data_IF_053240686636
#
_entry.id   IF_053240686636
#
_cell.length_a   1.000
_cell.length_b   1.000
_cell.length_c   1.000
_cell.angle_alpha   90.00
_cell.angle_beta   90.00
_cell.angle_gamma   90.00
#
_symmetry.space_group_name_H-M   'P 1'
#
loop_
_entity.id
_entity.type
_entity.pdbx_description
1 polymer ?
#
# COMPACT_ATOMS: atom_id res chain seq x y z
N UNK A 1 10.73 -18.32 1.62
CA UNK A 1 9.85 -18.12 0.91
C UNK A 1 8.65 -18.52 1.63
N UNK A 2 7.36 -17.70 1.89
CA UNK A 2 6.20 -18.23 2.22
C UNK A 2 5.63 -19.55 2.10
N UNK A 3 5.23 -20.28 3.07
CA UNK A 3 4.72 -21.45 3.19
C UNK A 3 3.43 -21.20 2.91
N UNK A 4 2.43 -22.21 1.77
CA UNK A 4 1.00 -22.40 1.52
C UNK A 4 0.70 -23.75 2.48
N UNK A 5 -0.22 -23.28 3.78
CA UNK A 5 -0.46 -23.91 4.55
C UNK A 5 -2.34 -24.02 4.91
N UNK A 6 -2.95 -24.90 5.73
CA UNK A 6 -4.33 -25.24 5.89
C UNK A 6 -5.05 -23.82 5.89
N UNK A 7 -4.84 -22.56 6.44
CA UNK A 7 -5.13 -20.85 6.24
C UNK A 7 -5.46 -20.70 5.18
N UNK A 8 -4.72 -20.92 4.01
CA UNK A 8 -5.28 -20.71 2.77
C UNK A 8 -6.57 -21.96 1.73
N UNK A 9 -6.33 -22.32 2.28
CA UNK A 9 -7.54 -23.73 2.03
C UNK A 9 -9.07 -22.42 1.97
N UNK A 10 -9.68 -22.76 0.05
CA UNK A 10 -10.70 -21.94 0.02
C UNK A 10 -11.62 -22.72 0.18
N UNK A 11 -12.00 -23.74 0.95
CA UNK A 11 -13.06 -24.24 1.35
C UNK A 11 -13.14 -23.77 3.00
N UNK A 12 -11.78 -23.04 3.76
CA UNK A 12 -12.26 -22.87 5.09
C UNK A 12 -13.07 -22.01 5.57
N UNK A 13 -14.12 -21.97 6.37
CA UNK A 13 -15.35 -21.21 6.19
C UNK A 13 -15.05 -20.32 7.75
N UNK A 14 -15.43 -19.43 8.25
CA UNK A 14 -15.53 -18.65 9.91
C UNK A 14 -16.74 -18.94 9.81
N UNK A 15 -16.93 -19.08 11.40
CA UNK A 15 -18.27 -18.58 12.03
C UNK A 15 -18.39 -17.27 12.40
N UNK A 16 -17.73 -16.24 11.66
CA UNK A 16 -17.93 -14.56 11.16
C UNK A 16 -18.86 -15.01 9.97
N UNK A 17 -20.23 -14.65 9.89
CA UNK A 17 -20.51 -15.01 8.00
C UNK A 17 -20.11 -14.11 7.53
N UNK A 18 -20.16 -12.45 7.40
CA UNK A 18 -19.70 -11.99 6.36
C UNK A 18 -18.64 -11.98 6.11
N UNK A 19 -17.99 -12.85 6.68
CA UNK A 19 -16.29 -13.38 6.31
C UNK A 19 -16.08 -14.59 4.99
N UNK A 20 -17.38 -14.81 4.73
CA UNK A 20 -17.64 -15.79 3.93
C UNK A 20 -18.12 -15.64 2.47
N UNK A 21 -17.92 -14.55 2.74
CA UNK A 21 -18.70 -13.46 0.88
C UNK A 21 -18.04 -13.55 -0.08
N UNK A 22 -18.41 -14.27 -1.37
CA UNK A 22 -17.20 -14.53 -2.47
C UNK A 22 -16.53 -13.60 -2.91
N UNK A 23 -16.66 -12.10 -2.92
CA UNK A 23 -16.50 -11.07 -3.48
C UNK A 23 -16.10 -10.30 -1.95
N UNK A 24 -15.86 -10.79 -1.05
CA UNK A 24 -15.56 -9.83 -0.02
C UNK A 24 -13.89 -10.04 0.34
N UNK A 25 -13.23 -8.64 0.90
CA UNK A 25 -11.91 -8.52 0.89
C UNK A 25 -11.24 -8.80 2.48
N UNK A 26 -12.03 -9.61 3.52
CA UNK A 26 -11.81 -10.21 4.22
C UNK A 26 -11.98 -11.59 4.99
N UNK A 27 -12.07 -12.43 3.82
CA UNK A 27 -12.48 -14.02 3.98
C UNK A 27 -11.19 -13.90 5.25
N UNK A 28 -11.74 -15.26 6.03
CA UNK A 28 -10.63 -15.89 7.24
C UNK A 28 -9.24 -16.66 6.54
N UNK A 29 -9.03 -16.58 5.22
CA UNK A 29 -7.89 -16.18 4.28
C UNK A 29 -7.02 -15.22 4.44
N UNK A 30 -7.18 -14.22 4.70
CA UNK A 30 -6.53 -12.97 4.87
C UNK A 30 -6.19 -12.59 5.62
N UNK A 31 -7.48 -11.97 7.11
CA UNK A 31 -6.89 -11.79 8.21
C UNK A 31 -6.00 -10.44 8.51
N UNK A 32 -6.21 -9.41 7.80
CA UNK A 32 -5.43 -7.89 7.51
C UNK A 32 -4.89 -7.52 8.65
N UNK A 33 -3.79 -7.01 9.47
CA UNK A 33 -3.81 -6.50 10.47
C UNK A 33 -4.09 -4.88 10.31
N UNK A 34 -4.67 -4.38 11.53
CA UNK A 34 -4.65 -2.84 11.72
C UNK A 34 -4.71 -2.30 12.93
N UNK A 35 -4.46 -0.72 13.48
CA UNK A 35 -4.51 -0.64 14.35
C UNK A 35 -5.61 0.21 14.40
N UNK A 36 -6.32 0.34 15.75
CA UNK A 36 -7.72 0.55 15.62
C UNK A 36 -8.38 1.47 17.19
N UNK A 37 -9.36 1.81 17.31
CA UNK A 37 -10.50 2.14 18.64
C UNK A 37 -11.42 2.39 18.55
N UNK A 38 -12.78 1.95 19.17
CA UNK A 38 -13.90 2.22 19.14
C UNK A 38 -14.05 3.81 18.90
N UNK A 39 -14.59 3.97 17.52
CA UNK A 39 -15.06 5.63 17.46
C UNK A 39 -15.89 6.27 18.27
N UNK A 40 -15.21 7.45 18.54
CA UNK A 40 -16.01 8.09 19.87
C UNK A 40 -15.85 7.69 21.34
N UNK A 41 -14.73 6.89 21.54
CA UNK A 41 -14.53 6.70 22.78
C UNK A 41 -13.20 6.87 22.71
N UNK A 42 -13.03 7.07 24.34
CA UNK A 42 -11.49 7.30 25.20
C UNK A 42 -10.24 6.06 25.00
N UNK A 43 -11.16 5.33 24.58
CA UNK A 43 -10.10 3.84 24.64
C UNK A 43 -8.98 4.14 23.54
N UNK A 44 -7.90 3.85 24.35
CA UNK A 44 -6.28 3.83 23.26
C UNK A 44 -6.58 3.01 22.14
N UNK A 45 -5.67 3.32 21.36
CA UNK A 45 -5.72 1.98 20.00
C UNK A 45 -4.32 1.47 20.52
N UNK A 46 -4.96 0.06 19.96
CA UNK A 46 -4.92 -1.04 19.87
C UNK A 46 -4.69 -1.60 18.49
N UNK A 47 -3.83 -3.23 18.42
CA UNK A 47 -4.25 -4.53 17.30
C UNK A 47 -5.33 -4.75 17.17
N UNK A 48 -5.78 -5.17 16.05
CA UNK A 48 -6.91 -5.63 14.98
C UNK A 48 -6.67 -6.11 14.19
N UNK A 49 -6.97 -7.05 13.66
CA UNK A 49 -7.34 -8.13 12.60
C UNK A 49 -8.68 -8.17 11.74
N UNK A 50 -8.74 -7.51 10.66
CA UNK A 50 -10.37 -7.75 9.96
C UNK A 50 -10.68 -9.17 9.57
N UNK A 51 -12.22 -9.46 9.51
CA UNK A 51 -12.22 -10.35 9.32
C UNK A 51 -14.10 -10.22 8.82
N UNK A 52 -14.50 -10.09 7.37
CA UNK A 52 -15.54 -9.78 6.96
C UNK A 52 -15.80 -8.51 7.31
N UNK A 53 -16.91 -8.27 7.75
CA UNK A 53 -17.76 -6.72 8.32
C UNK A 53 -16.91 -6.00 9.76
N UNK A 54 -15.97 -7.13 10.19
CA UNK A 54 -15.52 -6.55 11.56
C UNK A 54 -14.11 -6.97 11.93
N UNK A 55 -13.76 -6.24 12.68
CA UNK A 55 -12.48 -6.33 13.17
C UNK A 55 -12.67 -6.96 14.86
N UNK A 56 -11.58 -8.01 14.41
CA UNK A 56 -11.19 -8.76 15.89
C UNK A 56 -10.55 -8.06 17.04
N UNK A 57 -10.82 -7.26 18.11
CA UNK A 57 -9.89 -6.76 19.03
C UNK A 57 -8.62 -7.72 19.82
N UNK A 58 -7.46 -7.53 19.13
CA UNK A 58 -6.66 -8.47 19.78
C UNK A 58 -5.87 -8.06 21.04
N UNK A 59 -6.50 -6.67 21.45
CA UNK A 59 -6.28 -6.68 23.25
C UNK A 59 -6.45 -6.85 24.28
N UNK A 60 -8.22 -7.57 23.70
CA UNK A 60 -9.04 -8.08 24.16
C UNK A 60 -8.73 -9.66 24.25
N UNK A 61 -8.19 -10.15 22.88
CA UNK A 61 -8.14 -11.82 22.98
C UNK A 61 -6.76 -11.84 23.58
N UNK A 62 -5.69 -11.10 23.66
CA UNK A 62 -4.84 -11.28 24.43
C UNK A 62 -5.10 -11.76 26.20
N UNK A 63 -6.13 -10.82 26.41
CA UNK A 63 -6.77 -10.64 27.93
C UNK A 63 -7.52 -12.19 28.23
N UNK A 64 -7.78 -12.69 27.04
CA UNK A 64 -8.76 -14.31 27.07
C UNK A 64 -7.80 -15.44 27.21
N UNK A 65 -6.86 -15.35 26.99
CA UNK A 65 -5.25 -16.44 27.26
C UNK A 65 -6.26 -17.48 26.42
N UNK A 66 -6.43 -17.28 25.28
CA UNK A 66 -6.90 -18.28 24.27
C UNK A 66 -6.11 -18.63 23.64
N UNK A 67 -5.20 -18.44 23.01
CA UNK A 67 -3.93 -18.80 22.29
C UNK A 67 -2.48 -19.23 22.78
N UNK A 68 -1.88 -19.86 22.63
CA UNK A 68 -0.91 -20.94 23.18
C UNK A 68 1.08 -20.07 22.37
N UNK A 69 1.97 -20.43 22.93
CA UNK A 69 3.59 -20.62 22.59
C UNK A 69 3.26 -18.66 21.77
N UNK A 70 4.40 -19.32 20.70
CA UNK A 70 4.51 -18.10 19.90
C UNK A 70 3.49 -17.29 19.49
N UNK A 71 2.21 -17.87 18.97
CA UNK A 71 0.99 -17.06 19.03
C UNK A 71 0.98 -16.09 19.89
N UNK A 72 0.60 -16.71 20.94
CA UNK A 72 0.32 -15.73 22.44
C UNK A 72 1.33 -14.54 22.56
N UNK A 73 2.34 -14.93 22.78
CA UNK A 73 3.76 -13.92 22.56
C UNK A 73 3.66 -12.95 21.82
N UNK A 74 3.11 -12.95 20.39
CA UNK A 74 2.85 -11.99 19.18
C UNK A 74 1.67 -11.46 19.49
N UNK A 75 0.75 -12.16 20.21
CA UNK A 75 -0.72 -11.28 20.27
C UNK A 75 -0.44 -10.05 21.74
N UNK A 76 0.47 -10.35 22.25
CA UNK A 76 0.99 -9.39 23.41
C UNK A 76 1.33 -8.09 22.69
N UNK A 77 1.96 -8.48 21.38
CA UNK A 77 2.89 -7.05 21.18
C UNK A 77 1.58 -6.51 20.32
N UNK A 78 0.48 -6.82 20.09
CA UNK A 78 -0.43 -6.02 19.54
C UNK A 78 -1.80 -5.03 20.58
N UNK A 79 -1.24 -5.26 21.59
CA UNK A 79 -1.87 -4.68 22.76
C UNK A 79 -1.41 -3.36 22.97
N UNK A 80 -0.10 -2.79 21.89
CA UNK A 80 0.60 -1.34 21.77
C UNK A 80 -0.57 -0.73 20.64
N UNK A 81 -0.69 0.60 21.13
CA UNK A 81 -0.73 1.43 20.25
C UNK A 81 -0.84 1.17 18.60
N UNK A 82 0.59 0.48 18.27
CA UNK A 82 1.01 0.83 16.62
C UNK A 82 1.71 -0.70 16.90
N UNK A 83 1.36 -1.47 16.00
CA UNK A 83 2.02 -2.78 15.81
C UNK A 83 3.65 -2.92 15.52
N UNK A 84 4.27 -1.94 15.52
CA UNK A 84 5.91 -2.43 15.88
C UNK A 84 6.35 -3.60 16.13
N UNK A 85 6.00 -3.24 17.47
CA UNK A 85 6.18 -4.24 18.53
C UNK A 85 6.40 -5.77 17.80
N UNK A 86 4.60 -5.82 17.25
CA UNK A 86 4.22 -7.39 16.10
C UNK A 86 5.41 -7.40 15.01
N UNK A 87 5.60 -5.67 14.37
CA UNK A 87 6.76 -6.37 12.71
C UNK A 87 8.17 -6.60 13.42
N UNK A 88 8.82 -6.08 14.72
CA UNK A 88 9.91 -6.21 15.13
C UNK A 88 9.84 -8.05 15.39
N UNK A 89 8.75 -8.63 16.13
CA UNK A 89 8.73 -9.60 16.06
C UNK A 89 9.48 -10.94 15.09
N UNK A 90 9.42 -10.82 13.32
CA UNK A 90 9.56 -10.82 12.75
C UNK A 90 8.80 -11.81 12.06
N UNK A 91 9.02 -12.90 10.65
CA UNK A 91 7.84 -13.46 10.30
C UNK A 91 6.97 -14.83 10.80
N UNK A 92 8.38 -15.63 11.65
CA UNK A 92 7.89 -16.82 12.27
C UNK A 92 6.77 -16.65 13.71
N UNK A 93 6.71 -15.27 14.57
CA UNK A 93 5.87 -15.02 14.89
C UNK A 93 4.60 -14.21 14.35
N UNK A 94 4.41 -13.58 13.65
CA UNK A 94 3.38 -13.66 12.78
C UNK A 94 2.75 -14.42 11.71
N UNK A 95 3.13 -15.53 10.91
CA UNK A 95 2.65 -16.27 10.70
C UNK A 95 1.82 -17.42 11.83
N UNK A 96 2.50 -17.13 13.46
CA UNK A 96 2.53 -18.42 14.53
C UNK A 96 0.79 -17.55 14.66
N UNK A 97 0.94 -16.13 14.68
CA UNK A 97 -0.22 -15.41 14.98
C UNK A 97 -1.75 -15.34 14.17
N UNK A 98 -0.79 -15.97 12.83
CA UNK A 98 -2.37 -15.63 12.19
C UNK A 98 -2.85 -16.90 11.74
N UNK A 99 -1.87 -18.09 12.10
CA UNK A 99 -2.33 -19.03 11.94
C UNK A 99 -3.61 -19.64 13.66
N UNK A 100 -3.12 -19.15 14.33
CA UNK A 100 -3.17 -19.51 15.67
C UNK A 100 -5.14 -18.66 15.56
N UNK A 101 -5.18 -17.26 15.01
CA UNK A 101 -6.38 -16.41 14.74
C UNK A 101 -7.07 -17.23 13.28
N UNK A 102 -6.61 -17.72 12.37
CA UNK A 102 -7.47 -18.74 11.36
C UNK A 102 -7.95 -19.59 12.39
N UNK A 103 -7.20 -20.63 13.49
CA UNK A 103 -8.03 -21.44 13.86
C UNK A 103 -8.62 -21.04 15.01
N UNK A 104 -8.94 -20.22 15.56
CA UNK A 104 -9.96 -19.41 16.25
C UNK A 104 -11.09 -19.11 16.12
N UNK A 105 -11.04 -18.88 14.25
CA UNK A 105 -12.18 -18.53 13.71
C UNK A 105 -12.53 -18.79 12.54
N UNK A 106 -12.49 -20.17 12.65
CA UNK A 106 -13.21 -20.82 11.94
C UNK A 106 -14.33 -21.69 12.01
N UNK A 107 -14.92 -21.84 11.25
CA UNK A 107 -16.63 -22.48 11.86
C UNK A 107 -16.63 -23.65 13.11
N UNK A 108 -15.99 -24.61 12.83
CA UNK A 108 -15.69 -25.51 13.69
C UNK A 108 -15.27 -24.91 15.17
N UNK A 109 -14.57 -23.54 15.30
CA UNK A 109 -14.42 -23.34 16.73
C UNK A 109 -15.31 -23.49 17.76
N UNK A 110 -14.87 -23.89 18.89
CA UNK A 110 -15.55 -23.81 20.15
C UNK A 110 -15.62 -22.33 20.80
N UNK A 111 -14.46 -21.97 20.45
CA UNK A 111 -13.98 -20.39 20.63
C UNK A 111 -14.87 -19.48 20.57
N UNK A 112 -16.02 -19.41 19.67
CA UNK A 112 -16.86 -18.43 18.60
C UNK A 112 -17.88 -18.14 20.07
N UNK A 113 -18.35 -18.44 20.84
CA UNK A 113 -19.21 -17.99 21.91
C UNK A 113 -18.22 -16.56 22.85
N UNK A 114 -17.04 -17.22 22.82
CA UNK A 114 -15.75 -16.32 23.84
C UNK A 114 -15.11 -15.15 23.28
N UNK A 115 -15.58 -15.40 21.97
CA UNK A 115 -14.61 -14.12 20.65
C UNK A 115 -15.87 -13.78 20.08
N UNK A 116 -17.12 -13.78 19.98
CA UNK A 116 -18.00 -12.95 19.33
C UNK A 116 -17.81 -11.49 20.22
N UNK A 117 -18.26 -11.42 21.44
CA UNK A 117 -17.70 -9.73 22.10
C UNK A 117 -17.36 -9.02 21.79
N UNK A 118 -15.37 -9.62 21.26
CA UNK A 118 -14.52 -9.09 20.70
C UNK A 118 -14.66 -8.31 19.58
N UNK A 119 -15.63 -9.02 19.03
CA UNK A 119 -15.88 -8.60 17.06
C UNK A 119 -16.44 -6.73 17.31
N UNK A 120 -15.85 -6.49 16.88
CA UNK A 120 -16.03 -4.05 16.29
C UNK A 120 -16.68 -4.44 15.58
N UNK A 121 -18.03 -4.17 14.82
CA UNK A 121 -18.55 -3.59 13.45
C UNK A 121 -17.10 -2.43 12.86
N UNK A 122 -16.66 -2.30 11.80
CA UNK A 122 -15.60 -1.89 11.21
C UNK A 122 -16.41 -0.69 11.00
N UNK A 123 -17.33 0.00 11.01
CA UNK A 123 -17.86 1.30 10.47
C UNK A 123 -17.90 1.73 11.94
N UNK A 124 -17.76 0.89 13.19
CA UNK A 124 -17.83 1.43 14.41
C UNK A 124 -16.39 1.84 15.37
N UNK A 125 -15.62 1.29 13.87
CA UNK A 125 -13.84 1.15 14.63
C UNK A 125 -13.39 3.15 13.60
N UNK A 126 -12.27 3.72 14.47
CA UNK A 126 -11.40 4.25 14.26
C UNK A 126 -10.09 4.28 13.89
N UNK A 127 -9.50 4.03 13.14
CA UNK A 127 -8.50 3.97 12.55
C UNK A 127 -7.28 5.04 12.49
N UNK A 128 -6.02 4.51 12.98
CA UNK A 128 -4.74 5.19 12.65
C UNK A 128 -3.69 4.40 11.38
N UNK A 129 -2.77 5.09 11.23
CA UNK A 129 -1.85 4.26 10.53
C UNK A 129 -1.30 2.77 11.39
N UNK A 130 -0.69 1.75 10.57
CA UNK A 130 -0.65 0.77 11.66
C UNK A 130 0.45 0.51 12.31
N UNK A 131 1.34 1.80 11.84
CA UNK A 131 2.96 1.91 12.54
C UNK A 131 3.42 3.12 12.46
N UNK A 132 3.75 3.27 14.04
CA UNK A 132 4.76 4.62 13.90
C UNK A 132 5.60 4.84 12.93
N UNK A 133 6.00 5.28 11.62
CA UNK A 133 6.60 5.57 10.97
C UNK A 133 7.87 5.82 10.83
N UNK A 134 9.09 5.49 11.41
CA UNK A 134 9.98 6.15 11.23
C UNK A 134 10.65 6.96 10.41
N UNK A 135 11.01 6.32 9.09
CA UNK A 135 11.32 6.74 8.03
C UNK A 135 10.62 6.06 7.02
N UNK A 136 10.29 6.70 5.98
CA UNK A 136 9.80 6.28 4.56
C UNK A 136 10.57 6.94 2.99
N UNK A 137 10.91 5.52 2.83
CA UNK A 137 11.12 5.73 1.37
C UNK A 137 10.48 5.72 0.14
N UNK A 138 10.19 5.95 -0.63
CA UNK A 138 9.37 5.96 -2.18
C UNK A 138 10.02 5.55 -2.79
N UNK A 139 10.13 4.49 -3.70
CA UNK A 139 10.81 3.77 -5.03
C UNK A 139 10.19 4.22 -5.86
N UNK A 140 10.55 4.05 -7.45
CA UNK A 140 9.83 4.28 -8.34
C UNK A 140 10.07 2.83 -9.48
N UNK A 141 9.38 2.00 -8.88
CA UNK A 141 9.15 0.48 -9.48
C UNK A 141 8.70 -0.18 -10.71
N UNK A 142 7.81 0.88 -10.87
CA UNK A 142 7.14 0.54 -12.24
C UNK A 142 7.93 1.44 -14.20
N UNK A 143 8.38 0.07 -14.45
CA UNK A 143 9.00 0.80 -15.87
C UNK A 143 7.85 1.55 -16.83
N UNK A 144 6.54 1.34 -17.07
CA UNK A 144 5.82 1.65 -17.15
C UNK A 144 5.30 3.18 -17.31
N UNK A 145 5.00 3.32 -15.93
CA UNK A 145 4.83 4.79 -15.69
C UNK A 145 6.34 5.49 -15.55
N UNK A 146 7.14 5.20 -15.20
CA UNK A 146 8.42 5.83 -15.88
C UNK A 146 8.92 6.20 -17.24
N UNK A 147 8.54 5.34 -18.09
CA UNK A 147 8.63 5.40 -19.68
C UNK A 147 7.93 6.33 -19.50
N UNK A 148 6.28 6.67 -19.70
CA UNK A 148 5.63 7.59 -19.57
C UNK A 148 5.44 8.44 -18.88
N UNK A 149 6.02 8.95 -18.42
CA UNK A 149 6.49 10.30 -17.77
C UNK A 149 7.36 10.39 -18.21
N UNK A 150 8.34 9.80 -18.36
CA UNK A 150 9.74 10.09 -19.27
C UNK A 150 9.52 10.62 -20.54
N UNK A 151 8.65 9.97 -21.29
CA UNK A 151 8.39 10.36 -22.73
C UNK A 151 7.38 12.06 -22.90
N UNK A 152 7.34 12.25 -21.61
CA UNK A 152 6.42 13.46 -21.50
C UNK A 152 7.57 14.80 -20.84
N UNK A 153 8.50 14.27 -20.40
CA UNK A 153 9.72 15.33 -20.21
C UNK A 153 10.83 15.34 -21.10
N UNK A 154 11.31 14.11 -21.26
CA UNK A 154 12.12 14.13 -22.11
C UNK A 154 12.01 12.68 -23.24
N UNK A 155 11.21 12.95 -24.57
CA UNK A 155 10.40 12.26 -25.74
C UNK A 155 11.89 11.49 -25.99
N UNK A 156 12.91 12.16 -26.06
CA UNK A 156 14.29 11.11 -27.10
C UNK A 156 14.85 10.38 -25.96
N UNK A 157 14.95 10.39 -24.85
CA UNK A 157 15.29 9.36 -23.90
C UNK A 157 14.77 9.19 -22.28
N UNK A 158 13.30 8.54 -22.41
CA UNK A 158 12.57 8.61 -21.41
C UNK A 158 13.51 8.05 -20.12
N UNK A 159 13.64 7.20 -20.20
CA UNK A 159 14.25 6.67 -18.91
C UNK A 159 16.08 6.90 -18.99
N UNK A 160 16.38 7.07 -17.74
CA UNK A 160 17.63 7.17 -17.33
C UNK A 160 18.35 6.35 -17.20
N UNK A 161 19.67 6.72 -17.40
CA UNK A 161 20.57 5.08 -17.88
C UNK A 161 20.31 4.40 -16.56
N UNK A 162 20.40 4.95 -15.33
CA UNK A 162 20.52 3.70 -13.96
C UNK A 162 18.85 3.32 -13.75
N UNK A 163 18.21 3.23 -14.50
CA UNK A 163 16.48 3.11 -14.07
C UNK A 163 16.75 1.15 -14.46
N UNK A 164 17.40 0.73 -15.12
CA UNK A 164 17.38 -0.13 -15.71
C UNK A 164 18.10 -1.39 -14.56
N UNK A 165 19.28 -0.81 -13.44
CA UNK A 165 20.33 -0.94 -13.01
C UNK A 165 20.13 -1.28 -11.44
N UNK A 166 19.58 -0.42 -10.63
CA UNK A 166 19.03 -0.30 -9.72
C UNK A 166 17.52 0.92 -9.31
N UNK A 167 16.71 -0.24 -8.01
CA UNK A 167 15.42 0.80 -8.24
C UNK A 167 16.04 2.12 -7.41
N UNK A 168 15.91 2.89 -8.24
CA UNK A 168 15.53 4.40 -7.98
C UNK A 168 14.17 4.71 -6.69
N UNK A 169 15.04 5.60 -5.79
CA UNK A 169 13.73 5.81 -4.68
C UNK A 169 14.06 7.58 -4.23
N UNK A 170 13.63 8.03 -3.12
CA UNK A 170 13.58 9.16 -2.61
C UNK A 170 13.33 9.19 -1.21
N UNK A 171 13.78 9.51 -0.72
CA UNK A 171 13.07 10.22 0.86
C UNK A 171 11.91 11.02 1.14
N UNK A 172 10.90 9.79 1.21
CA UNK A 172 9.60 10.73 1.95
C UNK A 172 9.68 11.31 2.71
N UNK A 173 8.38 11.95 3.19
CA UNK A 173 8.48 12.58 4.75
C UNK A 173 7.00 11.37 5.27
N UNK A 174 7.63 11.19 6.70
CA UNK A 174 7.11 10.31 6.99
C UNK A 174 6.19 11.22 7.91
N UNK A 175 5.97 12.06 8.38
CA UNK A 175 5.29 12.62 9.27
C UNK A 175 4.09 13.59 8.69
N UNK A 176 3.20 13.44 7.19
CA UNK A 176 3.04 13.80 6.46
C UNK A 176 1.65 12.25 6.23
N UNK A 177 2.27 11.05 6.35
CA UNK A 177 1.68 9.77 6.30
C UNK A 177 0.24 10.07 6.69
N UNK A 178 -1.02 9.18 6.51
CA UNK A 178 -2.30 9.71 7.18
C UNK A 178 -3.17 8.18 6.77
N UNK A 179 -4.12 8.07 7.59
CA UNK A 179 -4.56 6.71 6.96
C UNK A 179 -6.01 6.97 6.49
N UNK A 180 -6.13 6.08 5.68
CA UNK A 180 -7.65 6.93 4.68
C UNK A 180 -8.86 6.83 5.55
N UNK A 181 -9.35 7.71 4.57
CA UNK A 181 -10.55 8.65 5.21
C UNK A 181 -10.09 10.57 5.79
N UNK A 182 -8.79 10.58 5.98
CA UNK A 182 -8.07 11.89 6.32
C UNK A 182 -7.91 12.64 4.87
N UNK A 183 -8.92 13.95 5.09
CA UNK A 183 -9.10 14.43 3.76
C UNK A 183 -7.94 15.89 4.27
N UNK A 184 -7.51 16.37 2.97
CA UNK A 184 -6.12 17.35 2.81
C UNK A 184 -6.63 18.88 2.36
N UNK A 185 -6.47 19.55 2.75
CA UNK A 185 -6.38 20.99 1.89
C UNK A 185 -5.42 21.05 0.52
N UNK A 186 -5.84 21.48 -0.17
CA UNK A 186 -5.23 21.42 -1.67
C UNK A 186 -3.47 22.29 -1.09
N UNK A 187 -2.33 21.86 -1.36
CA UNK A 187 -1.41 22.18 -1.00
C UNK A 187 -0.86 23.68 -2.23
N UNK A 188 -0.04 24.46 -1.46
CA UNK A 188 1.02 25.64 -2.38
C UNK A 188 2.16 25.38 -2.24
N UNK A 189 2.65 26.12 -3.20
CA UNK A 189 4.20 26.10 -3.14
C UNK A 189 4.62 27.23 -4.61
N UNK A 190 5.55 26.93 -4.78
CA UNK A 190 6.47 27.90 -5.74
C UNK A 190 5.90 26.98 -7.38
N UNK A 191 5.68 27.87 -8.48
CA UNK A 191 5.53 27.10 -9.70
C UNK A 191 5.78 28.38 -10.36
N UNK A 192 6.30 27.93 -11.31
CA UNK A 192 6.52 28.47 -12.46
C UNK A 192 5.79 28.85 -13.86
N UNK A 193 4.27 29.54 -13.82
CA UNK A 193 3.67 29.64 -14.59
C UNK A 193 4.56 29.37 -16.57
N UNK A 194 3.74 29.02 -17.19
CA UNK A 194 4.24 29.06 -18.26
C UNK A 194 4.59 30.06 -19.29
N UNK A 195 5.79 30.37 -19.71
CA UNK A 195 5.66 31.88 -20.15
C UNK A 195 6.27 32.78 -19.24
N UNK A 196 6.27 32.24 -18.23
CA UNK A 196 6.48 33.49 -16.86
C UNK A 196 8.48 33.48 -16.50
N UNK A 197 8.76 34.89 -16.59
CA UNK A 197 10.06 34.87 -16.08
C UNK A 197 10.36 34.62 -14.60
N UNK A 198 9.47 34.61 -14.06
CA UNK A 198 9.68 34.75 -12.11
C UNK A 198 8.94 33.23 -11.81
N UNK A 199 9.08 32.85 -10.61
CA UNK A 199 8.18 31.71 -10.14
C UNK A 199 7.30 32.86 -9.01
N UNK A 200 5.98 32.69 -8.63
CA UNK A 200 5.61 32.98 -7.66
C UNK A 200 4.61 32.14 -6.90
N UNK A 201 4.06 32.13 -5.78
CA UNK A 201 3.53 31.72 -4.58
C UNK A 201 2.01 30.96 -4.59
N UNK A 202 1.87 29.91 -5.21
CA UNK A 202 0.20 29.45 -5.56
C UNK A 202 -0.05 28.17 -5.00
N UNK A 203 -1.61 28.18 -4.60
CA UNK A 203 -2.14 26.84 -4.32
C UNK A 203 -1.74 25.75 -6.39
N UNK A 204 -0.99 24.30 -6.12
CA UNK A 204 -1.17 24.23 -6.97
C UNK A 204 -2.28 23.60 -7.62
N UNK A 205 -2.40 23.58 -9.24
CA UNK A 205 -3.74 23.93 -10.29
C UNK A 205 -3.38 22.15 -11.04
N UNK A 206 -2.34 21.48 -10.49
CA UNK A 206 -1.91 20.34 -11.20
C UNK A 206 -1.92 19.03 -10.18
N UNK A 207 -2.66 18.86 -9.28
CA UNK A 207 -2.81 18.08 -7.95
C UNK A 207 -3.56 16.97 -8.74
N UNK A 208 -2.39 15.56 -8.32
CA UNK A 208 -2.67 14.57 -9.15
C UNK A 208 -2.60 13.54 -8.03
N UNK A 209 -3.14 11.95 -8.10
CA UNK A 209 -2.75 10.91 -7.18
C UNK A 209 -1.62 9.69 -7.71
N UNK A 210 -1.38 9.52 -7.10
CA UNK A 210 -0.07 8.23 -7.37
C UNK A 210 -0.84 6.50 -7.11
N UNK A 211 -1.11 5.77 -7.70
CA UNK A 211 -1.42 4.47 -7.11
C UNK A 211 -0.83 3.53 -6.95
N UNK A 212 0.02 3.18 -5.77
CA UNK A 212 0.59 2.65 -5.04
C UNK A 212 0.59 1.51 -4.04
N UNK A 213 1.29 0.23 -3.80
CA UNK A 213 1.40 -0.60 -2.76
C UNK A 213 2.83 0.17 -2.13
N UNK A 214 1.93 0.18 -0.57
CA UNK A 214 3.67 0.80 0.28
C UNK A 214 3.63 -1.06 1.33
N UNK A 215 5.37 -0.95 1.76
CA UNK A 215 4.98 -2.26 2.01
C UNK A 215 5.90 -2.10 3.75
N UNK A 216 5.28 -2.24 4.68
CA UNK A 216 6.05 -2.18 5.93
C UNK A 216 7.04 -3.23 6.09
N UNK A 217 8.26 -2.65 7.29
CA UNK A 217 9.06 -3.18 7.02
C UNK A 217 8.81 -3.79 8.93
N UNK A 218 9.09 -5.22 8.91
CA UNK A 218 9.18 -5.97 9.94
C UNK A 218 10.43 -6.03 10.68
N UNK A 219 11.00 -7.01 10.80
CA UNK A 219 12.70 -6.88 11.37
C UNK A 219 13.43 -6.06 10.70
N UNK A 220 14.03 -4.98 11.62
CA UNK A 220 15.23 -4.38 10.77
C UNK A 220 16.14 -4.56 10.95
N UNK A 221 17.50 -4.00 10.61
CA UNK A 221 18.60 -4.38 10.40
C UNK A 221 19.81 -3.40 11.07
N UNK A 222 21.03 -4.11 11.76
CA UNK A 222 21.64 -3.18 12.51
C UNK A 222 22.44 -2.21 11.16
N UNK A 223 22.62 -1.05 11.65
CA UNK A 223 23.90 0.05 10.56
C UNK A 223 25.22 -0.90 10.26
N UNK A 224 25.54 -0.67 9.29
CA UNK A 224 26.34 -1.19 8.71
C UNK A 224 26.24 -2.25 8.34
N UNK A 225 24.89 -2.94 8.78
CA UNK A 225 24.97 -4.60 7.97
C UNK A 225 23.80 -4.14 6.87
N UNK A 226 24.21 -4.92 5.73
CA UNK A 226 23.37 -5.13 4.39
C UNK A 226 22.27 -6.13 4.66
N UNK A 227 20.97 -6.65 4.05
CA UNK A 227 20.22 -7.42 4.05
C UNK A 227 20.40 -8.20 2.45
N UNK A 228 21.01 -9.17 2.22
CA UNK A 228 21.00 -10.09 1.30
C UNK A 228 19.48 -10.56 0.59
N UNK A 229 19.73 -10.41 -0.78
CA UNK A 229 18.60 -10.72 -1.62
C UNK A 229 17.77 -11.71 -0.72
N UNK A 230 17.85 -12.88 -0.68
CA UNK A 230 17.60 -14.35 -0.65
C UNK A 230 16.95 -14.04 1.44
N UNK A 231 17.42 -13.17 1.87
CA UNK A 231 17.03 -12.55 2.83
C UNK A 231 15.64 -11.78 3.47
N UNK A 232 15.54 -10.85 2.15
CA UNK A 232 15.35 -9.43 2.10
C UNK A 232 13.42 -9.65 2.20
N UNK A 233 12.95 -10.46 2.34
CA UNK A 233 11.44 -10.64 2.53
C UNK A 233 11.28 -11.41 3.60
N UNK A 234 12.30 -11.52 4.59
CA UNK A 234 12.03 -12.19 6.22
C UNK A 234 12.44 -10.59 6.94
N UNK A 235 12.50 -10.16 6.31
CA UNK A 235 12.77 -8.57 6.64
C UNK A 235 11.33 -7.37 6.25
N UNK A 236 10.32 -8.03 5.69
CA UNK A 236 9.53 -7.48 5.53
C UNK A 236 8.14 -7.98 6.19
N UNK A 237 7.20 -7.04 6.65
CA UNK A 237 5.74 -7.50 7.33
C UNK A 237 4.56 -7.61 6.74
N UNK A 238 4.00 -6.59 5.80
CA UNK A 238 3.00 -7.12 4.81
C UNK A 238 2.98 -5.56 4.18
N UNK A 239 2.03 -5.59 3.33
CA UNK A 239 1.33 -5.09 2.16
C UNK A 239 0.01 -3.84 2.59
N UNK A 240 -0.12 -2.92 2.31
CA UNK A 240 -1.41 -1.78 2.46
C UNK A 240 -1.60 -1.23 1.03
N UNK A 241 -2.24 0.00 0.81
CA UNK A 241 -2.53 0.57 -0.52
C UNK A 241 -1.84 1.60 -0.03
N UNK A 242 -1.49 2.55 -1.20
CA UNK A 242 -0.67 3.87 -0.43
C UNK A 242 -0.98 4.52 -1.38
N UNK A 243 -1.13 6.12 -1.55
CA UNK A 243 -1.53 7.04 -2.17
C UNK A 243 -0.18 8.09 -1.90
N UNK A 244 0.46 8.50 -3.03
CA UNK A 244 1.52 9.50 -2.89
C UNK A 244 0.57 10.68 -3.64
N UNK A 245 0.29 11.97 -3.22
CA UNK A 245 -0.30 12.56 -3.61
C UNK A 245 1.03 13.19 -3.84
N UNK A 246 0.27 14.58 -5.46
CA UNK A 246 1.57 15.02 -6.40
C UNK A 246 1.01 16.06 -6.59
N UNK A 247 1.96 17.38 -6.32
CA UNK A 247 0.87 18.95 -6.86
C UNK A 247 2.50 19.16 -8.13
N UNK A 248 2.16 18.59 -9.22
CA UNK A 248 2.82 18.29 -10.44
C UNK A 248 3.31 19.70 -11.11
N UNK A 249 2.62 20.64 -10.88
CA UNK A 249 3.24 22.31 -11.37
C UNK A 249 4.49 22.70 -10.10
N UNK A 250 4.62 22.11 -8.77
CA UNK A 250 5.02 22.82 -7.87
C UNK A 250 6.69 21.52 -8.25
N UNK A 251 5.99 20.66 -8.72
CA UNK A 251 7.06 19.32 -8.56
C UNK A 251 8.17 19.81 -9.91
N UNK A 252 7.60 19.89 -11.26
CA UNK A 252 8.42 20.27 -12.21
C UNK A 252 9.08 21.84 -11.87
N UNK A 253 9.07 22.38 -11.23
CA UNK A 253 9.94 23.31 -10.39
C UNK A 253 10.72 23.20 -9.86
N UNK A 254 10.39 22.32 -8.73
CA UNK A 254 11.62 22.06 -7.78
C UNK A 254 12.35 20.92 -8.02
N UNK A 255 12.13 19.62 -8.82
CA UNK A 255 12.67 18.47 -8.61
C UNK A 255 14.16 18.25 -8.92
N UNK A 256 14.75 19.33 -9.16
CA UNK A 256 15.85 19.31 -9.91
C UNK A 256 16.58 20.37 -8.77
N UNK A 257 18.19 20.04 -8.66
CA UNK A 257 18.75 18.71 -8.54
C UNK A 257 18.70 17.81 -7.82
N UNK A 258 17.87 17.43 -6.91
CA UNK A 258 17.46 16.90 -5.43
C UNK A 258 16.45 15.64 -5.67
N UNK A 259 15.39 16.26 -5.91
CA UNK A 259 14.18 15.07 -6.78
C UNK A 259 13.15 15.83 -5.72
N UNK A 260 12.21 15.58 -5.64
CA UNK A 260 10.98 16.00 -5.34
C UNK A 260 10.42 16.12 -3.66
N UNK A 261 10.31 17.36 -3.07
CA UNK A 261 10.16 17.83 -2.27
C UNK A 261 9.07 18.37 -1.54
N UNK A 262 8.26 19.46 -1.74
CA UNK A 262 6.92 20.19 -1.24
C UNK A 262 5.91 19.61 -2.16
N UNK A 263 6.71 19.16 -3.30
CA UNK A 263 5.25 18.50 -4.27
C UNK A 263 4.54 17.36 -3.50
N UNK A 264 5.50 16.43 -2.66
CA UNK A 264 4.88 15.47 -1.80
C UNK A 264 5.17 15.38 -0.61
N UNK A 265 5.78 16.04 0.59
CA UNK A 265 5.64 16.01 1.64
C UNK A 265 4.80 16.55 2.40
N UNK A 266 3.68 17.10 1.17
CA UNK A 266 2.05 17.32 1.95
C UNK A 266 1.29 16.78 2.34
N UNK A 267 1.18 15.18 1.65
CA UNK A 267 0.10 14.27 1.99
C UNK A 267 0.70 12.82 1.53
N UNK A 268 0.27 12.16 2.03
CA UNK A 268 0.41 10.45 2.04
C UNK A 268 -0.26 9.89 2.41
N UNK A 269 -1.49 9.32 1.83
CA UNK A 269 -2.55 8.40 2.40
C UNK A 269 -2.24 6.54 2.09
N UNK A 270 -2.46 5.95 3.49
CA UNK A 270 -2.32 4.55 3.41
C UNK A 270 -3.50 3.78 4.03
N UNK A 271 -3.78 2.80 3.28
CA UNK A 271 -5.03 1.84 3.59
C UNK A 271 -4.59 1.38 5.40
N UNK A 272 -5.82 1.16 5.99
CA UNK A 272 -5.61 1.09 7.54
C UNK A 272 -5.22 -0.69 7.70
N UNK A 273 -5.68 -1.40 6.74
CA UNK A 273 -4.96 -2.63 6.37
C UNK A 273 -3.64 -3.34 5.98
N UNK A 274 -3.09 -4.13 6.98
CA UNK A 274 -1.97 -4.52 6.48
C UNK A 274 -1.72 -6.03 6.19
N UNK A 275 -2.31 -6.21 4.82
CA UNK A 275 -1.93 -8.03 4.37
C UNK A 275 -0.66 -8.30 4.84
N UNK A 276 -0.70 -9.38 5.01
CA UNK A 276 0.93 -10.13 5.47
C UNK A 276 1.26 -10.88 4.52
N UNK A 277 2.68 -10.79 4.23
CA UNK A 277 3.59 -11.69 3.23
C UNK A 277 2.79 -13.04 3.50
N UNK A 278 2.35 -13.47 4.41
CA UNK A 278 1.53 -15.44 4.80
C UNK A 278 0.76 -15.38 4.18
N UNK A 279 -0.50 -14.17 4.02
CA UNK A 279 -1.73 -14.52 3.40
C UNK A 279 -1.74 -14.07 1.87
N UNK A 280 -0.31 -12.93 1.10
CA UNK A 280 -0.04 -13.19 0.06
C UNK A 280 0.95 -14.61 -0.54
N UNK A 281 1.38 -15.57 -0.16
CA UNK A 281 2.06 -16.93 -0.55
C UNK A 281 1.41 -17.27 -1.87
N UNK A 282 -0.30 -17.76 -1.99
CA UNK A 282 -0.72 -17.97 -3.31
C UNK A 282 -0.80 -17.18 -4.46
N UNK A 283 -0.74 -15.61 -4.29
CA UNK A 283 -0.49 -14.89 -5.00
C UNK A 283 1.03 -14.78 -5.85
N UNK A 284 1.59 -15.44 -5.27
CA UNK A 284 2.93 -15.30 -5.71
C UNK A 284 3.07 -15.70 -6.94
N UNK A 285 3.88 -14.84 -7.97
CA UNK A 285 3.87 -15.33 -9.63
C UNK A 285 5.54 -14.87 -9.97
N UNK A 286 5.84 -15.40 -10.95
CA UNK A 286 7.94 -15.22 -11.57
C UNK A 286 7.91 -14.05 -11.68
N UNK A 287 9.00 -13.28 -11.40
CA UNK A 287 9.27 -12.45 -11.38
C UNK A 287 10.09 -12.60 -12.99
N UNK A 288 10.15 -11.74 -14.10
CA UNK A 288 11.25 -11.74 -15.01
C UNK A 288 11.30 -10.46 -15.90
N UNK A 289 12.40 -10.07 -16.76
CA UNK A 289 12.24 -9.12 -17.71
C UNK A 289 12.30 -9.77 -18.62
N UNK A 290 11.65 -8.63 -19.57
CA UNK A 290 11.58 -9.26 -20.89
C UNK A 290 12.98 -9.09 -21.71
N UNK A 291 12.92 -10.20 -22.39
CA UNK A 291 13.67 -10.54 -23.67
C UNK A 291 14.71 -9.27 -24.34
N UNK A 292 16.11 -9.53 -24.35
CA UNK A 292 16.64 -8.32 -24.56
C UNK A 292 17.14 -7.22 -23.88
N UNK A 293 16.42 -7.02 -22.20
CA UNK A 293 16.41 -6.18 -21.12
C UNK A 293 17.50 -6.54 -20.48
N UNK A 294 18.26 -5.81 -19.85
CA UNK A 294 19.72 -6.40 -18.96
C UNK A 294 19.64 -6.88 -17.55
N UNK A 295 20.44 -8.10 -17.63
CA UNK A 295 19.39 -8.37 -16.25
C UNK A 295 20.67 -7.92 -15.31
N UNK A 296 19.53 -7.71 -14.08
CA UNK A 296 19.87 -7.05 -12.86
C UNK A 296 21.46 -7.51 -12.29
N UNK A 297 22.11 -6.80 -11.62
CA UNK A 297 23.23 -6.67 -11.18
C UNK A 297 23.35 -8.22 -9.74
N UNK A 298 24.21 -8.89 -9.81
CA UNK A 298 24.10 -10.49 -8.97
C UNK A 298 23.50 -10.16 -7.27
N UNK A 299 23.66 -8.66 -6.92
CA UNK A 299 22.61 -8.65 -5.47
C UNK A 299 21.44 -8.68 -5.67
N UNK A 300 21.00 -8.60 -6.53
CA UNK A 300 19.83 -7.96 -7.05
C UNK A 300 19.03 -8.77 -7.53
N UNK A 301 19.54 -10.31 -8.12
CA UNK A 301 19.32 -11.30 -8.88
C UNK A 301 19.50 -12.76 -8.17
N UNK A 302 18.72 -13.41 -7.89
CA UNK A 302 18.43 -14.75 -7.46
C UNK A 302 17.08 -15.99 -8.15
N UNK A 303 17.17 -16.83 -8.25
CA UNK A 303 16.69 -18.30 -8.15
C UNK A 303 15.25 -18.25 -7.85
N UNK A 304 15.14 -17.34 -6.10
CA UNK A 304 13.85 -17.29 -5.19
C UNK A 304 13.34 -15.97 -5.83
N UNK A 305 13.73 -14.87 -6.35
CA UNK A 305 12.64 -13.95 -7.18
C UNK A 305 12.74 -13.95 -8.41
N UNK A 306 13.45 -14.93 -9.08
CA UNK A 306 12.61 -15.44 -10.51
C UNK A 306 11.47 -16.05 -10.30
N UNK A 307 11.74 -17.46 -9.71
CA UNK A 307 10.67 -17.80 -9.63
C UNK A 307 9.25 -17.71 -8.53
N UNK A 308 9.36 -16.78 -7.99
CA UNK A 308 8.07 -15.90 -6.68
C UNK A 308 8.07 -14.62 -6.53
N UNK A 309 8.97 -14.13 -7.22
CA UNK A 309 9.44 -12.63 -6.70
C UNK A 309 8.14 -11.51 -6.41
N UNK A 310 7.40 -11.32 -7.64
CA UNK A 310 6.57 -10.44 -7.93
C UNK A 310 5.39 -11.24 -7.36
N UNK A 311 3.76 -10.02 -7.26
CA UNK A 311 3.00 -10.54 -6.21
C UNK A 311 2.05 -10.00 -7.43
N UNK A 312 0.97 -11.16 -7.87
CA UNK A 312 0.06 -10.76 -8.41
C UNK A 312 -1.42 -9.99 -7.49
N UNK A 313 -1.39 -8.56 -7.37
CA UNK A 313 -2.32 -7.99 -6.54
C UNK A 313 -2.87 -6.73 -7.58
N UNK A 314 -4.03 -7.36 -7.88
CA UNK A 314 -4.97 -5.67 -8.90
C UNK A 314 -5.24 -4.87 -8.07
N UNK A 315 -4.75 -3.93 -8.87
CA UNK A 315 -4.83 -2.09 -8.19
C UNK A 315 -5.48 -1.51 -9.36
N UNK A 316 -6.71 -1.12 -8.83
CA UNK A 316 -7.67 0.09 -9.03
C UNK A 316 -7.32 1.52 -8.59
N UNK A 317 -8.18 2.47 -9.33
CA UNK A 317 -8.08 3.73 -9.11
C UNK A 317 -9.23 4.18 -9.57
N UNK A 318 -10.36 5.01 -8.59
CA UNK A 318 -11.52 5.47 -8.62
C UNK A 318 -11.43 7.26 -8.52
N UNK A 319 -12.34 7.78 -9.34
CA UNK A 319 -12.77 9.04 -8.68
C UNK A 319 -14.02 9.37 -8.63
N UNK A 320 -14.30 10.19 -7.38
CA UNK A 320 -15.89 10.15 -7.01
C UNK A 320 -15.53 12.16 -6.49
N UNK A 321 -16.30 12.65 -7.70
CA UNK A 321 -16.37 14.70 -7.55
C UNK A 321 -17.39 14.73 -6.51
N UNK A 322 -17.47 16.05 -6.27
CA UNK A 322 -18.33 16.35 -5.24
C UNK A 322 -19.83 16.45 -6.09
N UNK A 323 -19.75 16.87 -7.35
CA UNK A 323 -20.83 16.44 -8.05
C UNK A 323 -21.63 15.33 -8.29
N UNK A 324 -20.21 14.07 -8.39
CA UNK A 324 -20.91 12.98 -8.62
C UNK A 324 -21.70 12.51 -7.26
N UNK A 325 -21.29 12.67 -6.15
CA UNK A 325 -21.71 12.35 -5.22
C UNK A 325 -23.14 13.12 -4.56
N UNK A 326 -23.72 14.34 -4.98
CA UNK A 326 -24.40 14.97 -5.30
C UNK A 326 -25.55 14.47 -5.96
N UNK A 327 -25.44 13.83 -7.28
CA UNK A 327 -26.22 13.72 -7.97
C UNK A 327 -25.74 11.75 -7.70
N UNK A 328 -25.88 11.31 -6.64
CA UNK A 328 -25.73 10.12 -5.96
C UNK A 328 -25.19 8.41 -7.42
N UNK A 329 -24.41 9.25 -8.01
CA UNK A 329 -23.43 8.77 -8.98
C UNK A 329 -22.55 7.54 -8.06
N UNK A 330 -22.45 6.36 -9.01
CA UNK A 330 -20.82 6.22 -8.34
C UNK A 330 -19.46 6.38 -8.83
N UNK A 331 -18.79 6.27 -7.21
CA UNK A 331 -17.30 6.59 -8.12
C UNK A 331 -17.22 5.95 -9.69
N UNK A 332 -16.38 6.87 -10.32
CA UNK A 332 -16.01 6.17 -11.32
C UNK A 332 -14.51 5.55 -11.82
N UNK A 333 -14.27 4.36 -12.34
CA UNK A 333 -12.94 3.88 -12.52
C UNK A 333 -11.75 4.54 -13.38
N UNK A 334 -10.98 4.97 -12.81
CA UNK A 334 -9.80 6.05 -13.70
C UNK A 334 -8.75 5.12 -14.77
N UNK A 335 -8.62 3.83 -13.82
CA UNK A 335 -7.29 3.07 -14.53
C UNK A 335 -7.85 1.56 -13.59
N UNK A 336 -7.20 0.69 -14.23
CA UNK A 336 -7.12 -0.82 -13.24
C UNK A 336 -5.69 -1.52 -14.02
N UNK A 337 -4.51 -1.67 -12.73
CA UNK A 337 -3.29 -1.89 -13.35
C UNK A 337 -2.92 -3.21 -12.12
N UNK A 338 -2.00 -3.74 -12.58
CA UNK A 338 -1.01 -4.81 -11.69
C UNK A 338 0.08 -4.57 -11.09
N UNK A 339 0.30 -4.78 -9.96
CA UNK A 339 1.53 -4.76 -9.61
C UNK A 339 2.37 -5.56 -9.55
N UNK A 340 2.18 -7.02 -10.37
CA UNK A 340 3.01 -7.86 -11.19
C UNK A 340 3.58 -7.38 -12.24
N UNK A 341 3.47 -6.33 -12.74
CA UNK A 341 3.92 -5.39 -13.66
C UNK A 341 5.27 -4.49 -12.92
N UNK A 342 5.40 -4.87 -12.23
CA UNK A 342 6.64 -3.54 -11.46
C UNK A 342 8.11 -4.28 -12.11
N UNK A 343 8.51 -3.39 -12.44
CA UNK A 343 10.03 -3.87 -12.68
C UNK A 343 10.95 -4.38 -11.87
N UNK A 344 10.92 -3.78 -10.27
CA UNK A 344 11.34 -4.28 -9.29
C UNK A 344 10.54 -5.11 -8.17
N UNK A 345 11.03 -6.00 -7.39
CA UNK A 345 10.64 -6.52 -6.48
C UNK A 345 10.41 -5.78 -4.99
N UNK A 346 9.86 -6.45 -4.26
CA UNK A 346 9.88 -5.71 -3.27
C UNK A 346 11.09 -6.24 -2.39
N UNK A 347 11.72 -7.64 -2.43
CA UNK A 347 12.76 -7.57 -2.17
C UNK A 347 13.73 -7.31 -2.37
N UNK A 348 13.83 -6.94 -3.89
CA UNK A 348 15.23 -6.05 -4.39
C UNK A 348 14.64 -5.00 -4.03
N UNK A 349 14.20 -4.13 -3.47
CA UNK A 349 13.59 -2.55 -3.17
C UNK A 349 14.41 -2.73 -2.02
N UNK A 350 13.97 -3.70 -1.03
CA UNK A 350 15.02 -4.01 0.57
C UNK A 350 16.56 -3.95 0.30
N UNK A 351 16.53 -5.18 -0.64
CA UNK A 351 18.07 -5.50 -0.53
C UNK A 351 19.06 -4.37 -1.26
N UNK A 352 18.27 -3.58 -2.31
CA UNK A 352 18.77 -2.28 -2.49
C UNK A 352 19.14 -1.14 -1.35
N UNK A 353 17.84 -0.46 -0.54
CA UNK A 353 17.90 -0.18 0.15
C UNK A 353 19.22 -0.47 1.28
N UNK A 354 19.52 -1.40 1.78
CA UNK A 354 20.35 -1.87 2.72
C UNK A 354 21.70 -2.32 1.86
N UNK A 355 22.06 -2.25 0.95
CA UNK A 355 23.62 -2.82 -0.18
C UNK A 355 24.61 -1.92 0.59
N UNK A 356 24.51 -0.72 1.23
CA UNK A 356 25.17 0.27 1.87
C UNK A 356 25.32 0.29 3.42
N UNK A 357 24.63 -0.53 3.91
CA UNK A 357 24.79 -0.81 5.38
C UNK A 357 23.58 0.10 6.28
N UNK A 358 22.91 0.76 5.41
CA UNK A 358 21.59 1.50 5.92
C UNK A 358 20.65 0.75 6.83
N UNK A 359 20.25 1.47 8.02
CA UNK A 359 19.21 0.35 8.42
C UNK A 359 18.22 0.79 8.67
N UNK A 360 17.42 -0.36 8.57
CA UNK A 360 16.06 -0.08 8.79
C UNK A 360 15.47 -0.34 10.13
N UNK A 361 13.98 -0.23 10.45
CA UNK A 361 13.39 -0.15 11.84
C UNK A 361 12.12 -0.78 11.81
N UNK A 362 11.51 -1.60 12.36
CA UNK A 362 10.19 -2.25 12.45
C UNK A 362 9.52 -0.86 11.90
N UNK A 363 8.18 -1.04 11.28
CA UNK A 363 7.58 0.38 10.79
C UNK A 363 8.13 1.31 9.87
N UNK A 364 9.22 0.92 9.67
CA UNK A 364 9.61 1.98 8.35
C UNK A 364 8.69 1.15 7.26
N UNK A 365 8.67 2.68 6.05
CA UNK A 365 7.53 2.39 5.57
C UNK A 365 8.22 1.96 3.80
N UNK A 366 8.34 1.54 2.41
CA UNK A 366 8.50 1.98 1.35
C UNK A 366 7.17 1.86 0.42
N UNK A 367 7.37 2.97 -0.23
CA UNK A 367 6.67 2.83 -1.36
C UNK A 367 6.85 2.43 -2.35
N UNK A 368 5.93 1.64 -3.38
CA UNK A 368 6.16 1.47 -4.73
C UNK A 368 6.86 2.03 -5.76
N UNK A 369 6.17 3.34 -5.33
CA UNK A 369 6.46 4.45 -6.73
C UNK A 369 4.89 3.69 -7.67
N UNK A 370 4.42 5.24 -8.42
CA UNK A 370 3.20 4.69 -9.11
C UNK A 370 3.17 3.04 -9.77
N UNK A 371 1.94 2.58 -9.89
CA UNK A 371 2.16 1.39 -10.36
C UNK A 371 0.97 2.09 -11.80
N UNK A 372 1.71 1.74 -12.93
CA UNK A 372 1.28 1.58 -14.28
C UNK A 372 1.72 0.30 -14.76
N UNK A 373 0.12 -0.41 -15.96
CA UNK A 373 0.60 -1.10 -16.43
C UNK A 373 1.04 -1.00 -17.89
N UNK A 374 1.31 -1.97 -19.02
CA UNK A 374 1.77 -1.41 -20.46
C UNK A 374 0.42 -0.93 -20.96
N UNK A 375 -0.69 -0.85 -20.83
CA UNK A 375 -2.13 -0.16 -21.56
C UNK A 375 -2.44 1.14 -20.88
N UNK A 376 -2.52 2.41 -21.63
CA UNK A 376 -2.74 3.41 -21.57
C UNK A 376 -3.76 3.59 -20.11
N UNK A 377 -5.19 2.58 -20.44
CA UNK A 377 -6.14 2.53 -19.00
C UNK A 377 -5.45 1.75 -18.08
N UNK A 378 -4.27 1.46 -17.94
CA UNK A 378 -3.86 1.30 -16.78
C UNK A 378 -2.55 1.88 -16.01
N UNK A 379 -2.67 2.94 -16.27
CA UNK A 379 -1.94 4.49 -16.05
C UNK A 379 -2.01 4.57 -14.29
N UNK A 380 -1.23 4.83 -13.62
CA UNK A 380 -1.45 5.04 -12.35
C UNK A 380 -1.78 6.47 -11.95
N UNK A 381 -1.18 7.40 -12.57
CA UNK A 381 -2.03 8.82 -12.21
C UNK A 381 -2.67 9.45 -13.60
N UNK A 382 -3.60 10.92 -12.89
CA UNK A 382 -4.12 11.17 -14.16
C UNK A 382 -2.46 12.11 -14.72
N UNK A 383 -1.54 12.05 -14.22
CA UNK A 383 -0.23 12.91 -14.72
C UNK A 383 -0.04 11.98 -16.59
N UNK A 384 -0.20 10.69 -16.62
CA UNK A 384 -0.30 10.02 -17.39
C UNK A 384 -1.56 9.84 -18.18
N UNK A 385 -2.85 9.47 -17.84
CA UNK A 385 -4.33 9.41 -18.33
C UNK A 385 -4.47 10.28 -19.11
N UNK A 386 -4.13 11.80 -18.55
CA UNK A 386 -4.58 13.00 -19.44
C UNK A 386 -3.26 13.33 -19.87
N UNK A 387 -2.20 12.55 -20.21
CA UNK A 387 -0.81 13.21 -20.75
C UNK A 387 -0.67 14.59 -21.03
N UNK A 388 -0.34 14.68 -19.07
CA UNK A 388 0.31 16.12 -18.56
C UNK A 388 -0.99 17.04 -18.83
N UNK A 389 -2.49 16.61 -18.53
CA UNK A 389 -3.24 17.58 -18.75
C UNK A 389 -3.73 17.80 -20.07
N UNK A 390 -3.49 17.44 -21.55
CA UNK A 390 -3.40 17.82 -22.75
C UNK A 390 -4.94 17.16 -23.01
N UNK A 391 -4.98 16.04 -22.44
CA UNK A 391 -6.69 14.82 -22.82
C UNK A 391 -6.90 15.07 -21.80
N UNK A 392 -8.52 16.22 -21.69
CA UNK A 392 -9.52 16.35 -20.24
C UNK A 392 -9.96 14.39 -20.42
N UNK A 393 -10.25 13.61 -19.55
CA UNK A 393 -10.91 12.45 -18.78
C UNK A 393 -12.33 12.76 -18.79
N UNK A 394 -13.37 12.44 -19.71
CA UNK A 394 -14.75 12.59 -19.11
C UNK A 394 -15.25 11.86 -18.27
N UNK A 395 -16.27 12.73 -16.97
CA UNK A 395 -16.58 11.66 -16.07
C UNK A 395 -18.16 11.54 -15.96
N UNK A 396 -18.75 10.73 -15.20
CA UNK A 396 -20.24 10.52 -14.78
C UNK A 396 -20.66 12.13 -14.61
N UNK A 397 -22.03 12.42 -15.17
CA UNK A 397 -22.33 13.76 -14.78
C UNK A 397 -21.67 14.47 -15.56
N UNK A 398 -20.96 14.69 -16.65
CA UNK A 398 -20.73 15.33 -17.75
C UNK A 398 -19.68 16.38 -17.35
N UNK A 399 -18.76 16.11 -16.31
CA UNK A 399 -17.38 16.84 -16.05
C UNK A 399 -16.46 16.45 -16.55
N UNK A 400 -15.40 17.06 -16.33
CA UNK A 400 -13.95 16.66 -17.16
C UNK A 400 -13.14 16.92 -16.43
N UNK A 401 -12.01 16.05 -16.22
CA UNK A 401 -10.75 16.43 -15.36
C UNK A 401 -9.59 16.01 -16.07
N UNK A 402 -8.42 17.26 -15.59
CA UNK A 402 -7.01 17.01 -16.42
C UNK A 402 -6.57 16.57 -14.83
N UNK A 403 -6.67 17.45 -13.68
CA UNK A 403 -5.89 16.79 -12.81
C UNK A 403 -7.23 17.24 -11.77
N UNK A 404 -6.98 17.07 -10.14
CA UNK A 404 -7.88 16.49 -9.19
C UNK A 404 -8.18 18.59 -9.32
N UNK A 405 -9.50 18.43 -8.76
CA UNK A 405 -10.34 19.73 -8.12
C UNK A 405 -10.63 19.20 -6.78
N UNK A 406 -10.61 20.82 -6.11
CA UNK A 406 -11.28 20.53 -4.93
C UNK A 406 -12.49 19.92 -4.34
N UNK A 407 -12.84 19.43 -3.53
CA UNK A 407 -14.39 18.41 -3.17
C UNK A 407 -13.80 16.69 -3.90
N UNK A 408 -13.14 16.45 -4.98
CA UNK A 408 -12.67 15.46 -5.37
C UNK A 408 -11.93 14.55 -4.66
N UNK A 409 -12.84 13.25 -4.04
CA UNK A 409 -12.38 11.94 -3.68
C UNK A 409 -12.03 11.03 -4.51
N UNK A 410 -10.54 10.68 -3.79
CA UNK A 410 -9.54 9.61 -4.89
C UNK A 410 -10.33 8.14 -3.51
N UNK A 411 -10.25 7.42 -4.46
CA UNK A 411 -10.33 5.73 -3.90
C UNK A 411 -9.68 4.71 -4.62
N UNK A 412 -8.68 4.50 -4.10
CA UNK A 412 -7.51 3.35 -4.51
C UNK A 412 -7.87 2.14 -3.66
N UNK A 413 -7.93 1.17 -4.08
CA UNK A 413 -8.63 -0.49 -4.11
C UNK A 413 -7.75 -1.50 -4.63
N UNK A 414 -7.58 -3.02 -4.27
CA UNK A 414 -6.45 -3.55 -4.07
C UNK A 414 -6.83 -4.98 -4.05
N UNK A 415 -6.91 -6.31 -4.41
CA UNK A 415 -7.33 -7.66 -4.22
C UNK A 415 -6.49 -8.26 -4.47
N UNK A 416 -6.15 -9.47 -4.13
CA UNK A 416 -5.73 -10.58 -4.79
C UNK A 416 -6.97 -11.76 -5.25
N UNK A 417 -6.40 -12.39 -6.52
CA UNK A 417 -7.90 -13.40 -7.02
C UNK A 417 -7.18 -14.41 -7.80
N UNK A 418 -7.26 -15.47 -7.57
CA UNK A 418 -6.51 -16.53 -8.31
C UNK A 418 -6.92 -18.33 -8.19
N UNK A 419 -7.78 -18.68 -9.47
CA UNK A 419 -7.98 -20.16 -9.38
C UNK A 419 -7.59 -20.61 -8.26
N UNK A 420 -8.83 -21.81 -7.59
CA UNK A 420 -8.18 -22.02 -6.23
C UNK A 420 -8.28 -22.20 -5.19
N UNK A 421 -8.16 -20.51 -4.74
CA UNK A 421 -7.77 -19.98 -3.82
C UNK A 421 -8.75 -18.86 -3.53
N UNK A 422 -9.33 -18.55 -2.12
CA UNK A 422 -10.37 -17.27 -2.13
C UNK A 422 -9.69 -16.29 -2.03
N UNK A 423 -10.33 -15.18 -2.89
CA UNK A 423 -10.16 -13.96 -2.90
C UNK A 423 -9.75 -13.20 -1.66
N UNK A 424 -8.72 -12.41 -1.83
CA UNK A 424 -8.24 -11.51 -0.19
C UNK A 424 -8.07 -9.95 -1.21
N UNK A 425 -8.75 -8.62 -0.29
CA UNK A 425 -8.39 -7.69 -0.27
C UNK A 425 -7.59 -6.69 0.60
N UNK A 426 -7.10 -5.50 0.09
CA UNK A 426 -6.45 -4.80 0.83
C UNK A 426 -7.26 -3.03 1.11
N UNK A 427 -8.99 -3.69 1.38
CA UNK A 427 -9.84 -2.24 1.36
C UNK A 427 -9.38 -1.26 0.53
N UNK A 428 -9.81 -0.50 1.55
CA UNK A 428 -9.49 1.28 0.68
C UNK A 428 -8.19 2.15 0.89
N UNK A 429 -7.87 2.89 0.34
CA UNK A 429 -7.19 4.39 0.76
C UNK A 429 -7.61 5.42 -0.20
N UNK A 430 -8.68 6.09 0.47
CA UNK A 430 -9.48 7.23 0.72
C UNK A 430 -8.96 8.57 0.95
N UNK A 431 -8.56 9.53 0.36
CA UNK A 431 -8.71 11.27 0.29
C UNK A 431 -9.59 11.64 -0.35
N UNK A 432 -9.98 13.30 0.24
CA UNK A 432 -10.49 13.91 -0.49
C UNK A 432 -9.45 15.88 -0.39
N UNK A 433 -9.42 16.11 -1.35
CA UNK A 433 -8.78 17.20 -1.37
C UNK A 433 -9.90 18.35 -1.23
N UNK A 434 -9.20 19.01 -0.25
CA UNK A 434 -10.31 20.27 0.25
C UNK A 434 -10.02 21.67 -0.04
N UNK A 435 -10.73 22.83 -0.50
CA UNK A 435 -10.03 24.18 -0.29
C UNK A 435 -9.28 24.46 0.21
N UNK A 436 -7.68 25.21 -0.21
CA UNK A 436 -6.55 25.85 0.34
C UNK A 436 -7.26 27.09 1.29
#
# INVERSE_FOLDING_TARGET
MRTIDASHDPKRKSWVSSANAPDGDFPIQNLPFCAFRRARSAEEFRGGVAIGDSVLDLGALHELGVLDGLAAHSLGACAQPFLNALMGLGPEASAALRAGLSAALRIESTLAPRLRPLLIPREAAEYRVAAQVGDYTDFYASIHHATAVGKLLRPDNPLFPNYKWLPVAYHGRASSIRVSGYDFARPAGQVLPPGAALPELAATRRLDYELEVGVFVGRGNELGRSVPLREAESHLFGLCLLNDWSARDIQAWEYQPLGPFLAKSFATTVSPWVVTLDALAPFRVPWSRPPGEPPPLAYLDDGTQRGSGAIDIQLEARLDTARMRAAGLAPQRLSHASFRDSWWTIGQMLAHHTVNGCNLKPGDLLGSGTQSGPLPEQAGSLLELTSAGKRPIALAGGETRTFLEDGDRVILRGWCERPGYARIGFGEAVGTVLTA
#
